data_IF_128852551057
#
_entry.id   IF_128852551057
#
_cell.length_a   1.000
_cell.length_b   1.000
_cell.length_c   1.000
_cell.angle_alpha   90.00
_cell.angle_beta   90.00
_cell.angle_gamma   90.00
#
_symmetry.space_group_name_H-M   'P 1'
#
loop_
_entity.id
_entity.type
_entity.pdbx_description
1 polymer ?
#
# COMPACT_ATOMS: atom_id res chain seq x y z
N UNK A 1 -7.57 24.14 -45.81
CA UNK A 1 -7.69 24.06 -44.69
C UNK A 1 -9.20 24.02 -44.01
N UNK A 2 -9.97 24.75 -44.75
CA UNK A 2 -11.56 24.83 -43.86
C UNK A 2 -12.02 23.09 -43.95
N UNK A 3 -11.47 22.59 -45.56
CA UNK A 3 -12.45 21.23 -45.47
C UNK A 3 -11.87 20.18 -44.45
N UNK A 4 -10.23 20.20 -44.48
CA UNK A 4 -9.82 19.51 -43.43
C UNK A 4 -10.06 19.71 -41.91
N UNK A 5 -10.70 20.66 -41.73
CA UNK A 5 -10.58 20.72 -39.91
C UNK A 5 -11.89 20.45 -39.36
N UNK A 6 -13.37 20.38 -40.86
CA UNK A 6 -14.16 20.17 -41.39
C UNK A 6 -14.34 18.43 -41.01
N UNK A 7 -13.31 18.22 -42.25
CA UNK A 7 -13.15 16.56 -41.86
C UNK A 7 -12.63 16.08 -40.45
N UNK A 8 -11.60 16.90 -39.95
CA UNK A 8 -11.42 16.03 -38.56
C UNK A 8 -12.27 15.79 -37.67
N UNK A 9 -13.33 16.78 -37.47
CA UNK A 9 -14.42 16.93 -36.66
C UNK A 9 -15.50 16.07 -37.35
N UNK A 10 -15.60 15.45 -38.59
CA UNK A 10 -16.64 14.84 -38.90
C UNK A 10 -15.86 12.95 -38.28
N UNK A 11 -14.93 12.82 -38.43
CA UNK A 11 -13.53 11.29 -38.38
C UNK A 11 -13.26 11.65 -36.75
N UNK A 12 -13.57 12.76 -36.15
CA UNK A 12 -14.02 12.38 -34.48
C UNK A 12 -15.49 12.51 -34.05
N UNK A 13 -16.64 12.24 -34.93
CA UNK A 13 -18.02 11.53 -34.44
C UNK A 13 -17.85 10.59 -35.15
N UNK A 14 -17.03 9.60 -36.15
CA UNK A 14 -17.69 8.62 -36.75
C UNK A 14 -16.67 7.51 -36.24
N UNK A 15 -15.74 8.01 -36.17
CA UNK A 15 -14.68 7.02 -35.62
C UNK A 15 -13.64 7.09 -34.28
N UNK A 16 -14.22 8.46 -33.46
CA UNK A 16 -13.73 8.72 -31.97
C UNK A 16 -12.32 9.44 -31.80
N UNK A 17 -11.60 8.91 -30.87
CA UNK A 17 -10.15 9.36 -30.66
C UNK A 17 -9.29 9.02 -31.87
N UNK A 18 -9.52 7.52 -32.80
CA UNK A 18 -9.05 7.23 -33.56
C UNK A 18 -9.03 8.31 -35.21
N UNK A 19 -10.57 8.77 -35.08
CA UNK A 19 -10.72 9.59 -35.92
C UNK A 19 -10.06 10.86 -36.03
N UNK A 20 -10.00 11.29 -35.07
CA UNK A 20 -9.00 12.44 -34.34
C UNK A 20 -7.31 12.38 -34.77
N UNK A 21 -7.10 11.22 -34.62
CA UNK A 21 -5.84 10.96 -34.81
C UNK A 21 -5.24 11.11 -36.37
N UNK A 22 -6.19 10.25 -36.80
CA UNK A 22 -5.65 10.01 -38.42
C UNK A 22 -5.95 11.25 -39.16
N UNK A 23 -7.02 11.91 -38.65
CA UNK A 23 -7.53 13.60 -39.12
C UNK A 23 -6.13 14.69 -38.72
N UNK A 24 -6.06 15.01 -37.89
CA UNK A 24 -4.69 15.46 -37.46
C UNK A 24 -3.11 15.21 -38.18
N UNK A 25 -3.14 13.86 -38.26
CA UNK A 25 -1.73 13.45 -39.03
C UNK A 25 -2.37 14.12 -40.50
N UNK A 26 -3.31 13.52 -41.45
CA UNK A 26 -3.45 14.53 -42.52
C UNK A 26 -2.92 15.67 -42.74
N UNK A 27 -3.82 16.41 -41.43
CA UNK A 27 -3.83 18.45 -41.57
C UNK A 27 -1.64 18.02 -41.01
N UNK A 28 -0.79 17.80 -40.56
CA UNK A 28 0.37 17.61 -40.16
C UNK A 28 0.82 17.49 -41.79
N UNK A 29 0.29 16.63 -42.85
CA UNK A 29 1.03 16.40 -43.95
C UNK A 29 0.55 17.23 -44.94
N UNK A 30 -0.42 18.12 -44.32
CA UNK A 30 -0.85 19.09 -45.88
C UNK A 30 0.30 20.35 -45.47
N UNK A 31 0.36 20.96 -43.63
CA UNK A 31 0.96 21.93 -43.21
C UNK A 31 2.49 21.77 -43.86
N UNK A 32 2.62 20.58 -43.53
CA UNK A 32 4.08 20.28 -43.85
C UNK A 32 4.64 20.27 -45.54
N UNK A 33 4.00 19.52 -46.33
CA UNK A 33 3.71 19.78 -48.04
C UNK A 33 3.69 20.84 -48.35
N UNK A 34 3.00 21.49 -48.33
CA UNK A 34 2.29 22.76 -48.78
C UNK A 34 2.13 24.32 -48.07
N UNK A 35 2.81 24.42 -46.74
CA UNK A 35 2.41 25.46 -45.76
C UNK A 35 1.43 26.26 -46.07
N UNK A 36 2.16 27.87 -46.91
CA UNK A 36 1.66 29.15 -46.97
C UNK A 36 0.95 29.15 -48.30
N UNK A 37 0.92 27.94 -48.70
CA UNK A 37 -0.04 27.76 -50.19
C UNK A 37 -0.99 27.21 -50.20
N UNK A 38 -1.35 26.67 -48.74
CA UNK A 38 -2.93 26.18 -48.77
C UNK A 38 -4.05 27.57 -48.33
N UNK A 39 -5.03 27.01 -49.24
CA UNK A 39 -5.76 27.80 -49.10
C UNK A 39 -6.89 27.68 -47.25
N UNK A 40 -7.31 28.71 -47.74
CA UNK A 40 -7.60 29.94 -47.73
C UNK A 40 -5.96 30.79 -48.46
N UNK A 41 -5.90 31.75 -48.91
CA UNK A 41 -5.00 32.18 -49.33
C UNK A 41 -4.39 33.57 -48.20
N UNK A 42 -5.84 34.03 -47.86
CA UNK A 42 -5.54 35.09 -46.90
C UNK A 42 -4.99 34.40 -45.45
N UNK A 43 -3.80 34.89 -44.59
CA UNK A 43 -3.15 34.62 -43.46
C UNK A 43 -4.18 34.49 -42.45
N UNK A 44 -5.22 35.21 -41.66
CA UNK A 44 -6.41 35.53 -40.93
C UNK A 44 -7.01 34.65 -41.22
N UNK A 45 -8.00 34.03 -42.34
CA UNK A 45 -8.81 33.21 -42.46
C UNK A 45 -8.06 31.46 -42.64
N UNK A 46 -6.86 31.74 -43.15
CA UNK A 46 -6.28 30.24 -42.27
C UNK A 46 -6.54 30.41 -41.12
N UNK A 47 -5.78 31.40 -40.76
CA UNK A 47 -5.95 31.09 -38.71
C UNK A 47 -7.09 30.72 -37.94
N UNK A 48 -8.22 31.60 -38.44
CA UNK A 48 -9.34 31.17 -37.86
C UNK A 48 -9.98 29.67 -38.29
N UNK A 49 -9.85 29.28 -39.57
CA UNK A 49 -9.61 27.88 -40.08
C UNK A 49 -9.26 26.73 -38.78
N UNK A 50 -8.01 27.25 -38.57
CA UNK A 50 -7.20 26.24 -38.09
C UNK A 50 -7.73 26.25 -36.16
N UNK A 51 -7.73 27.26 -36.07
CA UNK A 51 -8.18 27.85 -34.51
C UNK A 51 -9.75 27.27 -34.20
N UNK A 52 -10.43 26.97 -35.44
CA UNK A 52 -11.89 26.52 -35.10
C UNK A 52 -11.25 24.50 -34.44
N UNK A 53 -10.64 24.36 -34.97
CA UNK A 53 -10.31 22.78 -34.09
C UNK A 53 -9.83 23.51 -32.56
N UNK A 54 -9.28 24.36 -31.48
CA UNK A 54 -9.79 24.60 -30.44
C UNK A 54 -10.77 25.40 -29.87
N UNK A 55 -12.13 25.35 -30.84
CA UNK A 55 -13.59 26.00 -30.44
C UNK A 55 -13.98 25.24 -29.88
N UNK A 56 -15.16 25.47 -28.87
CA UNK A 56 -15.99 24.61 -28.10
C UNK A 56 -16.43 23.72 -28.70
N UNK A 57 -16.91 23.73 -30.16
CA UNK A 57 -17.70 22.86 -30.70
C UNK A 57 -16.90 21.74 -31.06
N UNK A 58 -16.09 21.27 -30.94
CA UNK A 58 -14.49 20.60 -31.63
C UNK A 58 -14.41 20.01 -29.98
N UNK A 59 -13.94 20.72 -28.62
CA UNK A 59 -14.09 20.34 -27.25
C UNK A 59 -15.13 19.75 -26.59
N UNK A 60 -16.40 20.13 -27.41
CA UNK A 60 -17.34 19.78 -26.99
C UNK A 60 -18.00 18.20 -27.51
N UNK A 61 -17.45 18.40 -28.76
CA UNK A 61 -17.27 16.72 -29.29
C UNK A 61 -16.37 16.24 -28.73
N UNK A 62 -14.98 16.26 -28.25
CA UNK A 62 -14.03 15.34 -27.98
C UNK A 62 -14.51 15.06 -26.39
N UNK A 63 -15.28 15.68 -25.84
CA UNK A 63 -15.94 15.69 -24.51
C UNK A 63 -16.46 14.28 -24.35
N UNK A 64 -17.41 14.00 -25.31
CA UNK A 64 -18.09 12.56 -25.55
C UNK A 64 -17.10 11.42 -25.58
N UNK A 65 -15.83 11.50 -25.67
CA UNK A 65 -15.10 10.59 -25.80
C UNK A 65 -13.55 10.67 -24.64
N UNK A 66 -13.87 10.62 -22.98
CA UNK A 66 -13.82 10.73 -22.10
C UNK A 66 -12.22 9.34 -21.89
N UNK A 67 -12.56 8.39 -22.25
CA UNK A 67 -11.77 7.39 -23.04
C UNK A 67 -10.66 7.76 -23.82
N UNK A 68 -9.41 7.95 -23.21
CA UNK A 68 -7.89 7.98 -23.52
C UNK A 68 -7.31 6.64 -23.85
N UNK A 69 -7.52 6.27 -25.55
CA UNK A 69 -6.50 5.09 -25.96
C UNK A 69 -5.09 5.24 -26.47
N UNK A 70 -4.05 5.04 -25.60
CA UNK A 70 -2.72 5.03 -25.68
C UNK A 70 -2.72 5.25 -27.07
N UNK A 71 -2.37 4.76 -27.87
CA UNK A 71 -1.83 4.49 -29.27
C UNK A 71 -2.53 5.57 -29.84
N UNK A 72 -3.99 6.07 -29.92
CA UNK A 72 -4.43 7.26 -30.85
C UNK A 72 -3.83 8.49 -29.72
N UNK A 73 -3.89 8.82 -28.18
CA UNK A 73 -3.49 9.65 -27.88
C UNK A 73 -2.11 10.17 -28.59
N UNK A 74 -0.91 9.10 -28.17
CA UNK A 74 0.12 9.18 -28.86
C UNK A 74 0.42 9.82 -29.93
N UNK A 75 -0.75 9.24 -31.10
CA UNK A 75 -0.47 10.04 -32.37
C UNK A 75 -1.28 11.16 -32.59
N UNK A 76 -1.85 12.30 -31.66
CA UNK A 76 -2.71 12.86 -31.35
C UNK A 76 -1.60 13.76 -30.98
N UNK A 77 -1.04 13.59 -29.69
CA UNK A 77 0.15 14.57 -29.37
C UNK A 77 1.00 14.74 -30.12
N UNK A 78 1.75 13.59 -30.98
CA UNK A 78 2.63 13.72 -32.13
C UNK A 78 2.42 14.81 -33.00
N UNK A 79 0.71 14.57 -33.70
CA UNK A 79 0.50 15.18 -34.66
C UNK A 79 0.33 16.72 -34.34
N UNK A 80 -0.42 17.61 -33.12
CA UNK A 80 -0.37 18.69 -32.25
C UNK A 80 1.11 19.43 -31.74
N UNK A 81 2.19 18.67 -31.64
CA UNK A 81 3.21 18.54 -31.73
C UNK A 81 3.94 19.32 -32.84
N UNK A 82 4.17 18.15 -33.85
CA UNK A 82 4.56 18.71 -35.44
C UNK A 82 3.76 20.19 -36.18
N UNK A 83 2.22 20.31 -35.75
CA UNK A 83 1.81 21.53 -36.10
C UNK A 83 2.30 22.58 -35.37
N UNK A 84 2.41 22.38 -34.34
CA UNK A 84 2.84 23.71 -33.30
C UNK A 84 4.48 24.45 -33.80
N UNK A 85 5.23 23.03 -34.12
CA UNK A 85 6.45 23.26 -34.74
C UNK A 85 6.16 24.29 -36.17
N UNK A 86 5.55 23.44 -36.66
CA UNK A 86 5.44 23.44 -38.18
C UNK A 86 4.64 25.23 -38.54
N UNK A 87 3.98 25.57 -37.84
CA UNK A 87 3.33 26.84 -37.67
C UNK A 87 4.38 27.93 -36.48
N UNK A 88 5.36 27.97 -36.31
CA UNK A 88 6.31 28.61 -35.67
C UNK A 88 7.45 28.81 -36.66
N UNK A 89 7.41 28.02 -37.66
CA UNK A 89 8.39 28.00 -39.31
C UNK A 89 7.42 29.00 -39.67
N UNK A 90 6.57 29.85 -39.58
CA UNK A 90 5.65 30.51 -40.39
C UNK A 90 5.55 32.13 -40.45
N UNK A 91 6.02 32.79 -41.56
CA UNK A 91 6.79 34.23 -41.22
C UNK A 91 5.91 35.41 -40.23
N UNK A 92 6.13 35.96 -39.24
CA UNK A 92 5.49 36.46 -38.01
C UNK A 92 3.94 37.42 -38.48
N UNK A 93 4.83 38.12 -40.01
CA UNK A 93 3.26 38.63 -40.49
C UNK A 93 2.18 37.77 -40.51
N UNK A 94 1.72 36.77 -40.64
CA UNK A 94 1.24 35.24 -40.79
C UNK A 94 0.20 35.26 -39.90
N UNK A 95 0.26 35.53 -38.65
CA UNK A 95 -0.37 35.04 -37.68
C UNK A 95 -0.45 33.93 -36.93
N UNK A 96 0.38 33.14 -36.18
CA UNK A 96 0.66 32.21 -36.30
C UNK A 96 -0.59 31.65 -35.37
N UNK A 97 -1.59 30.02 -35.96
CA UNK A 97 -2.66 29.84 -35.12
C UNK A 97 -2.26 29.31 -33.47
N UNK A 98 -3.16 29.51 -32.74
CA UNK A 98 -2.74 28.21 -31.75
C UNK A 98 -3.73 27.54 -31.27
N UNK A 99 -3.33 26.15 -31.05
CA UNK A 99 -4.80 25.21 -30.83
C UNK A 99 -4.12 24.99 -29.08
N UNK A 100 -3.89 26.11 -28.27
CA UNK A 100 -3.69 25.28 -26.67
C UNK A 100 -4.71 25.08 -25.67
N UNK A 101 -5.90 26.00 -26.52
CA UNK A 101 -7.09 25.39 -25.58
C UNK A 101 -7.50 24.02 -25.75
N UNK A 102 -7.00 22.83 -26.92
CA UNK A 102 -7.10 21.45 -27.71
C UNK A 102 -6.49 20.75 -26.66
N UNK A 103 -4.99 21.10 -26.96
CA UNK A 103 -3.74 20.82 -26.19
C UNK A 103 -4.09 20.92 -24.32
N UNK A 104 -4.82 21.75 -23.89
CA UNK A 104 -5.27 21.51 -22.24
C UNK A 104 -6.37 20.75 -22.28
N UNK A 105 -7.21 20.70 -23.37
CA UNK A 105 -8.73 19.85 -23.12
C UNK A 105 -8.20 18.79 -22.85
N UNK A 106 -7.15 18.07 -24.14
CA UNK A 106 -6.67 16.85 -24.00
C UNK A 106 -5.54 16.13 -22.98
N UNK A 107 -4.84 17.21 -22.04
CA UNK A 107 -4.53 16.54 -21.15
C UNK A 107 -5.42 17.17 -19.58
N UNK A 108 -6.17 17.66 -19.78
CA UNK A 108 -7.24 17.73 -18.64
C UNK A 108 -8.04 16.26 -18.76
N UNK A 109 -7.87 15.76 -19.90
CA UNK A 109 -8.90 14.09 -20.19
C UNK A 109 -7.79 13.35 -19.96
N UNK A 110 -6.89 13.42 -20.73
CA UNK A 110 -5.61 12.20 -19.98
C UNK A 110 -5.11 12.49 -18.07
N UNK A 111 -5.64 13.42 -17.68
CA UNK A 111 -5.87 13.21 -16.21
C UNK A 111 -6.36 12.93 -15.87
N UNK A 112 -7.71 13.18 -16.26
CA UNK A 112 -9.24 12.22 -15.55
C UNK A 112 -9.33 10.53 -16.17
N UNK A 113 -7.85 10.29 -17.04
CA UNK A 113 -8.36 9.10 -17.23
C UNK A 113 -7.03 8.16 -16.50
N UNK A 114 -6.69 8.83 -15.20
CA UNK A 114 -5.32 8.20 -14.57
C UNK A 114 -4.02 8.64 -15.19
N UNK A 115 -4.00 9.32 -16.09
CA UNK A 115 -2.85 9.13 -16.57
C UNK A 115 -1.94 8.32 -18.29
N UNK A 116 -1.28 8.18 -19.03
CA UNK A 116 -0.89 7.22 -19.99
C UNK A 116 -0.35 6.14 -19.20
N UNK A 117 -0.02 5.92 -18.17
CA UNK A 117 0.34 4.65 -17.38
C UNK A 117 -1.07 4.17 -17.37
N UNK A 118 -1.89 4.65 -17.09
CA UNK A 118 -3.07 4.13 -16.38
C UNK A 118 -3.41 2.52 -17.34
N UNK A 119 -3.62 1.57 -16.25
CA UNK A 119 -3.86 0.22 -16.95
C UNK A 119 -5.19 -0.34 -17.17
N UNK A 120 -6.10 0.51 -16.72
CA UNK A 120 -7.31 0.63 -16.09
C UNK A 120 -7.92 1.88 -16.77
N UNK A 121 -8.66 2.79 -17.82
CA UNK A 121 -9.45 4.00 -17.62
C UNK A 121 -10.37 4.15 -16.59
N UNK A 122 -9.81 5.35 -16.11
CA UNK A 122 -10.30 5.99 -15.30
C UNK A 122 -11.13 6.73 -14.91
N UNK A 123 -11.98 6.77 -16.25
CA UNK A 123 -12.78 7.69 -16.97
C UNK A 123 -13.80 6.57 -17.82
N UNK A 124 -15.17 6.65 -17.86
CA UNK A 124 -16.12 5.91 -18.67
C UNK A 124 -17.13 6.98 -19.16
N UNK A 125 -17.48 6.18 -20.62
CA UNK A 125 -18.52 6.97 -20.77
C UNK A 125 -19.76 6.71 -20.61
N UNK A 126 -20.95 7.10 -20.47
CA UNK A 126 -22.38 6.15 -20.21
C UNK A 126 -22.82 6.17 -21.73
N UNK A 127 -21.92 6.80 -22.75
CA UNK A 127 -22.37 6.37 -24.51
C UNK A 127 -22.14 4.96 -24.72
N UNK A 128 -22.73 4.36 -25.73
CA UNK A 128 -22.54 3.09 -25.70
C UNK A 128 -21.58 3.54 -27.16
N UNK A 129 -20.38 3.07 -26.96
CA UNK A 129 -19.57 3.02 -28.30
C UNK A 129 -20.61 2.85 -29.73
N UNK A 130 -20.57 3.62 -30.94
CA UNK A 130 -21.14 3.12 -31.96
C UNK A 130 -20.47 1.93 -32.26
N UNK A 131 -21.17 0.51 -32.55
CA UNK A 131 -20.94 -0.79 -32.50
C UNK A 131 -20.70 -0.59 -34.25
N UNK A 132 -19.48 -0.56 -33.95
CA UNK A 132 -18.53 -1.07 -35.58
C UNK A 132 -18.52 -2.46 -35.81
N UNK A 133 -19.44 -3.40 -36.47
CA UNK A 133 -19.64 -4.39 -37.14
C UNK A 133 -18.06 -5.28 -37.44
N UNK A 134 -17.41 -4.94 -36.84
CA UNK A 134 -15.98 -5.77 -36.58
C UNK A 134 -15.45 -6.09 -35.72
N UNK A 135 -15.74 -7.64 -35.81
CA UNK A 135 -15.19 -8.93 -34.94
C UNK A 135 -14.23 -8.48 -34.05
N UNK A 136 -14.97 -7.92 -32.93
CA UNK A 136 -15.03 -7.94 -31.21
C UNK A 136 -15.40 -9.09 -30.62
N UNK A 137 -14.36 -10.20 -30.06
CA UNK A 137 -14.65 -11.26 -29.53
C UNK A 137 -15.42 -10.68 -28.36
N UNK A 138 -16.46 -11.10 -29.05
CA UNK A 138 -17.67 -11.15 -27.51
C UNK A 138 -18.02 -11.78 -26.26
N UNK A 139 -17.61 -10.67 -25.36
CA UNK A 139 -17.32 -11.46 -23.85
C UNK A 139 -17.69 -12.47 -24.26
N UNK A 140 -17.47 -13.76 -23.39
CA UNK A 140 -18.54 -14.67 -23.43
C UNK A 140 -19.41 -14.37 -21.89
N UNK A 141 -20.64 -14.85 -22.00
CA UNK A 141 -21.59 -14.25 -20.89
C UNK A 141 -20.98 -15.22 -19.73
N UNK A 142 -20.62 -14.49 -18.48
CA UNK A 142 -20.33 -15.37 -17.37
C UNK A 142 -21.65 -16.04 -17.00
N UNK A 143 -21.70 -17.12 -17.15
CA UNK A 143 -22.99 -18.45 -16.85
C UNK A 143 -22.82 -19.33 -16.00
N UNK A 144 -21.66 -19.68 -15.58
CA UNK A 144 -20.96 -20.51 -14.08
C UNK A 144 -19.90 -20.02 -13.48
N UNK A 145 -20.08 -20.33 -12.08
CA UNK A 145 -18.48 -19.88 -11.00
C UNK A 145 -17.02 -20.22 -11.65
N UNK A 146 -17.16 -21.31 -12.46
CA UNK A 146 -16.24 -21.60 -13.35
C UNK A 146 -15.56 -20.72 -14.36
N UNK A 147 -16.52 -19.95 -15.06
CA UNK A 147 -16.48 -19.41 -16.01
C UNK A 147 -16.04 -18.05 -15.51
N UNK A 148 -16.80 -17.75 -14.14
CA UNK A 148 -16.23 -16.63 -13.66
C UNK A 148 -14.54 -16.44 -13.57
N UNK A 149 -14.33 -18.03 -12.78
CA UNK A 149 -12.73 -18.23 -12.53
C UNK A 149 -11.73 -18.01 -13.63
N UNK A 150 -12.28 -18.26 -14.69
CA UNK A 150 -11.64 -18.90 -15.65
C UNK A 150 -11.03 -17.62 -16.41
N UNK A 151 -11.91 -16.44 -16.84
CA UNK A 151 -11.92 -15.24 -17.28
C UNK A 151 -11.31 -14.59 -16.33
N UNK A 152 -11.33 -14.90 -15.02
CA UNK A 152 -10.82 -13.89 -13.85
C UNK A 152 -9.36 -14.14 -13.86
N UNK A 153 -8.70 -15.62 -14.51
CA UNK A 153 -7.42 -15.69 -14.52
C UNK A 153 -6.45 -14.96 -16.71
N UNK A 154 -7.38 -14.81 -17.17
CA UNK A 154 -7.43 -14.26 -18.39
C UNK A 154 -6.77 -12.44 -17.91
N UNK A 155 -8.33 -11.95 -16.83
CA UNK A 155 -7.69 -10.71 -16.84
C UNK A 155 -6.68 -10.38 -16.01
N UNK A 156 -6.52 -11.84 -14.54
CA UNK A 156 -4.91 -11.46 -13.53
C UNK A 156 -3.90 -11.61 -14.68
N UNK A 157 -3.85 -12.38 -16.04
CA UNK A 157 -2.76 -12.81 -16.96
C UNK A 157 -2.32 -11.35 -17.29
N UNK A 158 -3.53 -11.01 -17.96
CA UNK A 158 -3.01 -9.67 -18.95
C UNK A 158 -2.76 -8.78 -17.59
N UNK A 159 -3.33 -8.27 -16.34
CA UNK A 159 -2.60 -7.63 -15.37
C UNK A 159 -1.07 -7.77 -14.73
N UNK A 160 -0.64 -8.72 -14.91
CA UNK A 160 0.61 -9.03 -14.79
C UNK A 160 1.81 -8.51 -15.72
N UNK A 161 0.96 -8.72 -17.36
CA UNK A 161 2.00 -7.92 -18.46
C UNK A 161 2.29 -6.54 -18.32
N UNK A 162 1.58 -5.90 -17.40
CA UNK A 162 1.35 -4.81 -17.33
C UNK A 162 2.12 -4.04 -15.90
N UNK A 163 2.78 -2.99 -16.21
CA UNK A 163 3.91 -2.33 -14.94
C UNK A 163 3.07 -2.22 -14.39
N UNK A 164 3.90 -3.17 -12.28
CA UNK A 164 3.21 -2.81 -11.49
C UNK A 164 2.10 -3.16 -10.90
N UNK A 165 1.68 -3.93 -12.24
CA UNK A 165 0.46 -4.73 -12.20
C UNK A 165 0.29 -6.41 -11.44
N UNK A 166 1.34 -6.84 -10.63
CA UNK A 166 1.33 -7.69 -9.57
C UNK A 166 0.91 -7.46 -9.04
N UNK A 167 -0.01 -6.36 -7.91
CA UNK A 167 -0.73 -6.63 -6.92
C UNK A 167 -2.21 -6.31 -6.78
N UNK A 168 -2.75 -6.04 -8.54
CA UNK A 168 -4.12 -5.74 -8.71
C UNK A 168 -4.38 -7.41 -9.38
N UNK A 169 -3.56 -7.88 -10.05
CA UNK A 169 -3.67 -8.96 -10.50
C UNK A 169 -3.93 -9.98 -9.30
N UNK A 170 -3.19 -10.31 -8.68
CA UNK A 170 -3.01 -11.23 -7.27
C UNK A 170 -4.48 -10.91 -6.04
N UNK A 171 -4.40 -9.48 -6.06
CA UNK A 171 -5.72 -9.26 -5.37
C UNK A 171 -6.44 -9.76 -5.80
N UNK A 172 -7.05 -9.13 -7.33
CA UNK A 172 -8.43 -10.03 -8.43
C UNK A 172 -8.28 -11.29 -8.24
N UNK A 173 -7.56 -12.31 -7.70
CA UNK A 173 -7.61 -13.74 -7.77
C UNK A 173 -7.77 -13.91 -6.32
N UNK A 174 -7.85 -13.01 -5.35
CA UNK A 174 -7.64 -13.50 -4.04
C UNK A 174 -9.27 -13.11 -3.52
N UNK A 175 -9.74 -12.04 -3.99
CA UNK A 175 -11.12 -11.67 -3.69
C UNK A 175 -12.17 -12.82 -4.40
N UNK A 176 -11.96 -13.19 -5.47
CA UNK A 176 -12.77 -14.48 -5.87
C UNK A 176 -12.24 -15.64 -5.34
N UNK A 177 -11.59 -15.81 -4.81
CA UNK A 177 -10.97 -16.98 -4.22
C UNK A 177 -11.39 -17.22 -2.45
N UNK A 178 -11.43 -15.90 -1.79
CA UNK A 178 -11.77 -15.87 -0.33
C UNK A 178 -12.85 -15.53 -0.33
N UNK A 179 -13.21 -14.06 -0.43
CA UNK A 179 -14.57 -13.44 -0.30
C UNK A 179 -15.85 -13.66 -0.80
N UNK A 180 -15.96 -14.90 -1.65
CA UNK A 180 -17.01 -16.35 -2.39
C UNK A 180 -16.67 -17.15 -1.18
N UNK A 181 -16.02 -17.45 -0.37
CA UNK A 181 -16.04 -18.83 0.88
C UNK A 181 -16.52 -18.04 2.09
N UNK A 182 -17.98 -18.19 2.41
CA UNK A 182 -18.51 -17.94 3.56
C UNK A 182 -18.16 -18.86 4.81
N UNK A 183 -18.10 -20.16 4.65
CA UNK A 183 -18.24 -21.27 5.48
C UNK A 183 -17.10 -22.34 5.51
N UNK A 184 -16.45 -22.26 6.73
CA UNK A 184 -15.24 -23.53 6.59
C UNK A 184 -15.88 -24.76 6.26
N UNK A 185 -14.84 -25.58 5.13
CA UNK A 185 -14.75 -26.55 4.34
C UNK A 185 -14.99 -28.08 5.62
N UNK A 186 -16.26 -28.58 5.55
CA UNK A 186 -16.42 -29.32 6.22
C UNK A 186 -15.70 -30.46 6.85
N UNK A 187 -15.44 -30.71 7.55
CA UNK A 187 -14.18 -31.38 8.69
C UNK A 187 -14.70 -32.36 9.40
N UNK A 188 -13.75 -33.93 9.68
CA UNK A 188 -13.88 -34.30 10.70
C UNK A 188 -12.68 -34.44 11.75
N UNK A 189 -13.21 -34.24 12.77
CA UNK A 189 -12.03 -34.20 14.23
C UNK A 189 -10.54 -32.93 13.66
N UNK A 190 -10.84 -32.19 12.52
CA UNK A 190 -10.03 -30.97 12.06
C UNK A 190 -9.07 -31.06 10.43
N UNK A 191 -9.93 -32.56 9.89
CA UNK A 191 -9.55 -33.19 8.59
C UNK A 191 -10.66 -32.81 7.98
N UNK A 192 -10.36 -32.02 6.67
CA UNK A 192 -11.35 -31.73 5.53
C UNK A 192 -11.18 -33.18 4.25
N UNK A 193 -11.93 -32.98 3.16
CA UNK A 193 -12.58 -33.89 2.38
C UNK A 193 -11.53 -33.23 1.25
N UNK A 194 -10.47 -32.07 1.49
CA UNK A 194 -9.64 -31.47 0.21
C UNK A 194 -8.85 -32.34 -0.29
N UNK A 195 -8.08 -32.12 -1.50
CA UNK A 195 -7.22 -33.26 -1.42
C UNK A 195 -5.95 -31.98 -1.42
N UNK A 196 -5.14 -32.62 -0.90
CA UNK A 196 -3.68 -31.88 -0.56
C UNK A 196 -3.18 -31.51 -2.21
N UNK A 197 -2.54 -30.20 -1.76
CA UNK A 197 -1.49 -29.89 -3.26
C UNK A 197 -0.28 -30.82 -2.99
N UNK A 198 -0.10 -31.26 -4.66
CA UNK A 198 0.75 -31.59 -5.31
C UNK A 198 2.44 -31.64 -4.68
N UNK A 199 2.73 -33.05 -3.90
CA UNK A 199 4.11 -32.78 -3.51
C UNK A 199 5.41 -32.24 -4.18
N UNK A 200 5.02 -32.25 -6.01
CA UNK A 200 6.07 -32.10 -6.53
C UNK A 200 5.82 -29.95 -6.58
N UNK A 201 4.68 -29.45 -5.99
CA UNK A 201 4.48 -28.31 -5.90
C UNK A 201 5.16 -27.84 -4.42
N UNK A 202 4.80 -28.62 -3.93
CA UNK A 202 5.40 -28.25 -2.26
C UNK A 202 7.18 -28.16 -2.70
N UNK A 203 7.36 -29.29 -2.97
CA UNK A 203 8.60 -28.93 -3.53
C UNK A 203 9.89 -28.34 -3.87
N UNK A 204 8.83 -27.94 -4.71
CA UNK A 204 8.83 -26.43 -5.95
C UNK A 204 9.11 -25.19 -5.14
N UNK A 205 8.43 -24.51 -4.38
CA UNK A 205 8.62 -23.21 -3.15
C UNK A 205 9.54 -23.84 -2.33
N UNK A 206 9.63 -24.86 -1.19
CA UNK A 206 10.66 -25.13 -1.09
C UNK A 206 12.40 -24.46 -1.88
N UNK A 207 12.36 -25.54 -2.93
CA UNK A 207 13.25 -24.97 -3.88
C UNK A 207 13.82 -24.04 -4.25
N UNK A 208 12.83 -23.15 -4.60
CA UNK A 208 12.99 -21.99 -5.14
C UNK A 208 13.28 -20.79 -4.02
N UNK A 209 12.81 -20.97 -2.80
CA UNK A 209 12.76 -20.62 -1.56
C UNK A 209 14.37 -20.95 -1.03
N UNK A 210 15.40 -22.17 -0.66
CA UNK A 210 16.15 -22.32 -0.65
C UNK A 210 17.19 -21.76 -1.64
N UNK A 211 17.07 -21.63 -2.65
CA UNK A 211 17.89 -21.15 -3.89
C UNK A 211 17.68 -19.39 -4.20
N UNK A 212 16.94 -18.56 -2.93
CA UNK A 212 16.91 -17.15 -2.90
C UNK A 212 16.25 -16.52 -4.60
N UNK A 213 15.37 -17.20 -5.18
CA UNK A 213 14.87 -17.02 -6.36
C UNK A 213 13.77 -15.97 -5.97
N UNK A 214 13.71 -15.35 -5.29
CA UNK A 214 12.24 -14.86 -4.81
C UNK A 214 11.30 -14.08 -6.29
N UNK A 215 11.83 -13.66 -7.27
CA UNK A 215 10.70 -13.47 -8.30
C UNK A 215 10.31 -14.94 -9.06
N UNK A 216 10.82 -15.83 -9.08
CA UNK A 216 10.17 -16.85 -9.60
C UNK A 216 9.26 -17.57 -8.27
N UNK A 217 9.60 -17.34 -7.18
CA UNK A 217 8.75 -18.09 -5.66
C UNK A 217 7.26 -17.04 -6.07
N UNK A 218 7.83 -15.70 -6.32
CA UNK A 218 6.54 -15.29 -6.61
C UNK A 218 5.48 -15.25 -7.33
N UNK A 219 5.98 -15.75 -8.80
CA UNK A 219 5.18 -16.12 -9.80
C UNK A 219 4.50 -17.41 -9.45
N UNK A 220 5.36 -18.76 -8.98
CA UNK A 220 4.87 -19.67 -9.02
C UNK A 220 4.01 -20.13 -8.08
N UNK A 221 4.19 -18.97 -6.38
CA UNK A 221 3.32 -19.45 -5.61
C UNK A 221 1.97 -18.53 -5.87
N UNK A 222 1.70 -17.87 -6.65
CA UNK A 222 0.59 -16.93 -7.51
C UNK A 222 -0.01 -18.19 -8.26
N UNK A 223 0.72 -18.72 -9.18
CA UNK A 223 -0.03 -19.61 -10.07
C UNK A 223 -0.49 -20.33 -9.21
N UNK A 224 0.05 -21.44 -8.22
CA UNK A 224 0.16 -22.37 -7.41
C UNK A 224 -1.46 -21.66 -6.70
N UNK A 225 -1.74 -20.89 -5.80
CA UNK A 225 -3.13 -20.27 -4.91
C UNK A 225 -4.29 -19.88 -6.38
N UNK A 226 -4.00 -19.84 -7.98
CA UNK A 226 -5.15 -19.61 -8.80
C UNK A 226 -5.60 -21.09 -9.04
N UNK A 227 -4.72 -22.20 -9.06
CA UNK A 227 -4.94 -23.61 -8.79
C UNK A 227 -5.76 -24.10 -8.25
N UNK A 228 -6.80 -25.12 -8.68
CA UNK A 228 -7.90 -26.46 -7.72
C UNK A 228 -8.20 -26.15 -6.64
N UNK A 229 -7.80 -26.51 -5.05
CA UNK A 229 -8.35 -26.31 -3.99
C UNK A 229 -7.37 -25.46 -3.34
N UNK A 230 -6.24 -25.40 -3.62
CA UNK A 230 -4.92 -24.63 -3.28
C UNK A 230 -4.83 -22.79 -2.34
N UNK A 231 -6.19 -22.67 -2.51
CA UNK A 231 -6.53 -21.51 -1.82
C UNK A 231 -6.46 -21.16 -0.41
N UNK A 232 -6.94 -22.71 -0.02
CA UNK A 232 -6.96 -23.16 1.44
C UNK A 232 -5.01 -23.25 2.12
N UNK A 233 -4.38 -23.31 1.22
CA UNK A 233 -2.73 -23.38 1.25
C UNK A 233 -2.47 -22.17 1.84
N UNK A 234 -2.03 -22.15 3.54
CA UNK A 234 -1.88 -20.94 3.80
C UNK A 234 -0.47 -21.09 3.41
N UNK A 235 0.30 -21.70 3.75
CA UNK A 235 1.78 -21.56 3.62
C UNK A 235 2.25 -20.73 2.38
N UNK A 236 1.48 -20.99 1.25
CA UNK A 236 1.38 -19.94 0.13
C UNK A 236 1.73 -18.44 0.18
N UNK A 237 0.64 -18.23 1.67
CA UNK A 237 1.26 -16.47 1.82
C UNK A 237 2.03 -16.09 2.57
N UNK A 238 2.47 -17.12 3.52
CA UNK A 238 3.87 -17.54 3.84
C UNK A 238 5.18 -16.91 2.61
N UNK A 239 4.37 -17.84 1.74
CA UNK A 239 6.03 -17.25 0.76
C UNK A 239 5.75 -16.19 -0.26
N UNK A 240 4.87 -15.72 -0.56
CA UNK A 240 4.52 -14.65 -0.91
C UNK A 240 5.23 -13.74 -0.13
N UNK A 241 4.86 -13.30 1.46
CA UNK A 241 5.24 -12.80 2.29
C UNK A 241 6.61 -12.83 2.53
N UNK A 242 7.15 -13.60 2.10
CA UNK A 242 8.61 -13.33 2.26
C UNK A 242 9.58 -12.98 1.28
N UNK A 243 8.93 -13.59 -0.09
CA UNK A 243 9.57 -13.50 -1.72
C UNK A 243 9.04 -11.89 -1.59
N UNK A 244 8.18 -11.03 -1.01
CA UNK A 244 8.02 -9.59 -0.94
C UNK A 244 9.25 -9.17 -0.37
N UNK A 245 9.07 -9.53 0.38
CA UNK A 245 10.26 -9.03 1.95
C UNK A 245 11.38 -9.11 1.30
N UNK A 246 11.74 -10.51 0.80
CA UNK A 246 13.18 -10.76 0.28
C UNK A 246 13.61 -10.01 -1.11
N UNK A 247 12.79 -9.67 -2.30
CA UNK A 247 13.18 -9.15 -3.65
C UNK A 247 13.21 -7.60 -3.33
N UNK A 248 13.03 -6.52 -1.97
CA UNK A 248 13.08 -5.29 -1.90
C UNK A 248 12.14 -4.58 -2.75
N UNK A 249 12.31 -3.04 -3.05
CA UNK A 249 11.71 -2.28 -3.24
C UNK A 249 11.83 -2.34 -4.84
N UNK A 250 10.60 -1.78 -5.37
CA UNK A 250 9.13 -1.76 -4.71
C UNK A 250 8.42 -2.66 -3.77
N UNK A 251 8.44 -4.06 -4.12
CA UNK A 251 7.84 -5.52 -3.66
C UNK A 251 7.88 -5.25 -2.27
N UNK A 252 8.86 -5.26 -1.29
CA UNK A 252 8.48 -4.88 0.44
C UNK A 252 7.11 -3.91 0.66
N UNK A 253 6.50 -3.18 0.28
CA UNK A 253 5.28 -2.28 0.30
C UNK A 253 4.34 -3.17 0.12
N UNK A 254 4.39 -4.50 -0.45
CA UNK A 254 2.93 -5.09 -0.39
C UNK A 254 2.85 -6.25 0.52
N UNK A 255 3.76 -5.85 1.30
CA UNK A 255 3.82 -7.28 2.30
C UNK A 255 3.10 -6.75 3.28
N UNK A 256 2.71 -5.92 3.79
CA UNK A 256 1.36 -5.36 4.46
C UNK A 256 0.30 -5.88 4.32
N UNK A 257 -0.07 -5.75 2.60
CA UNK A 257 -1.46 -6.55 1.95
C UNK A 257 -1.38 -7.03 2.08
N UNK A 258 -0.34 -8.56 1.74
CA UNK A 258 -0.45 -9.76 2.35
C UNK A 258 -1.16 -10.12 3.80
N UNK A 259 -0.25 -9.89 4.58
CA UNK A 259 -0.79 -9.88 6.03
C UNK A 259 -2.45 -9.44 6.43
N UNK A 260 -2.56 -8.34 5.86
CA UNK A 260 -4.18 -7.92 6.06
C UNK A 260 -5.38 -8.76 5.50
N UNK A 261 -5.14 -9.09 3.95
CA UNK A 261 -5.47 -9.87 2.85
C UNK A 261 -5.64 -11.24 3.89
N UNK A 262 -4.68 -11.49 4.58
CA UNK A 262 -4.90 -12.75 5.27
C UNK A 262 -5.83 -13.15 6.98
N UNK A 263 -5.52 -12.00 7.37
CA UNK A 263 -6.13 -11.71 8.61
C UNK A 263 -7.40 -11.95 8.33
N UNK A 264 -8.06 -10.70 7.95
CA UNK A 264 -9.21 -10.64 6.92
C UNK A 264 -10.50 -11.42 6.85
N UNK A 265 -9.08 -12.55 6.06
CA UNK A 265 -9.81 -14.44 5.84
C UNK A 265 -10.20 -15.41 7.02
N UNK A 266 -9.17 -15.26 8.19
CA UNK A 266 -9.35 -15.50 9.50
C UNK A 266 -9.83 -14.92 10.31
N UNK A 267 -10.37 -13.62 10.20
CA UNK A 267 -11.37 -12.88 10.91
C UNK A 267 -12.60 -13.35 10.79
N UNK A 268 -12.99 -13.69 9.29
CA UNK A 268 -14.34 -14.47 8.70
C UNK A 268 -14.42 -15.66 9.38
N UNK A 269 -13.62 -16.47 8.82
CA UNK A 269 -13.25 -18.03 9.52
C UNK A 269 -12.47 -18.44 10.14
N UNK A 270 -13.00 -18.15 11.16
CA UNK A 270 -11.91 -18.92 12.26
C UNK A 270 -11.74 -20.08 12.61
N UNK A 271 -10.57 -20.49 12.87
CA UNK A 271 -9.83 -21.63 13.09
C UNK A 271 -9.63 -22.51 11.59
N UNK A 272 -9.61 -21.87 10.50
CA UNK A 272 -9.41 -21.87 9.25
C UNK A 272 -7.50 -22.49 9.37
N UNK A 273 -7.06 -21.78 9.77
CA UNK A 273 -4.94 -22.34 9.87
C UNK A 273 -5.28 -23.27 10.84
N UNK A 274 -6.18 -24.07 11.72
CA UNK A 274 -5.89 -25.28 12.72
C UNK A 274 -6.92 -26.76 11.70
N UNK A 275 -7.06 -26.80 10.51
CA UNK A 275 -7.53 -27.58 9.89
C UNK A 275 -6.30 -28.12 8.97
N UNK A 276 -6.80 -29.43 8.25
CA UNK A 276 -5.99 -29.98 7.72
C UNK A 276 -6.46 -30.60 6.87
N UNK A 277 -5.84 -31.30 5.56
CA UNK A 277 -6.15 -31.69 4.27
C UNK A 277 -6.54 -33.42 4.26
N UNK A 278 -7.23 -33.96 3.42
CA UNK A 278 -7.78 -35.61 3.68
C UNK A 278 -6.28 -36.21 4.08
N UNK A 279 -4.96 -36.02 3.94
CA UNK A 279 -4.11 -36.75 4.23
C UNK A 279 -3.05 -36.21 5.68
N UNK A 280 -4.07 -35.80 6.47
CA UNK A 280 -3.35 -35.06 7.64
C UNK A 280 -2.65 -33.80 8.00
N UNK A 281 -1.93 -33.53 6.32
CA UNK A 281 -1.25 -32.30 6.31
C UNK A 281 -2.26 -31.35 6.53
N UNK A 282 -1.20 -30.33 7.17
CA UNK A 282 -1.76 -28.73 7.94
C UNK A 282 -2.28 -27.74 6.69
N UNK A 283 -3.21 -27.17 7.14
CA UNK A 283 -2.91 -26.12 5.96
C UNK A 283 -2.39 -25.40 6.28
N UNK A 284 -1.39 -25.28 7.50
CA UNK A 284 -0.59 -23.75 7.16
C UNK A 284 0.23 -25.03 8.46
N UNK A 285 1.43 -25.03 7.84
CA UNK A 285 2.88 -25.47 8.55
C UNK A 285 3.24 -25.39 9.84
N UNK A 286 4.22 -25.61 10.88
CA UNK A 286 4.59 -24.81 12.40
C UNK A 286 4.75 -22.98 12.04
N UNK A 287 5.70 -23.27 10.85
CA UNK A 287 6.90 -21.82 10.35
C UNK A 287 5.24 -20.92 10.08
N UNK A 288 4.38 -21.21 9.65
CA UNK A 288 3.06 -20.44 8.96
C UNK A 288 2.18 -20.13 10.27
N UNK A 289 1.94 -21.05 10.87
CA UNK A 289 1.13 -21.16 12.15
C UNK A 289 1.71 -19.76 12.81
N UNK A 290 2.91 -19.95 13.03
CA UNK A 290 3.80 -19.20 14.15
C UNK A 290 4.02 -17.62 13.49
N UNK A 291 4.03 -17.63 12.30
CA UNK A 291 3.75 -16.16 11.32
C UNK A 291 2.47 -15.57 11.86
N UNK A 292 1.70 -16.68 11.70
CA UNK A 292 -0.16 -15.95 11.36
C UNK A 292 0.10 -15.38 12.81
N UNK A 293 0.09 -16.29 14.14
CA UNK A 293 0.23 -15.95 14.99
C UNK A 293 0.69 -14.69 15.71
N UNK A 294 1.94 -14.61 15.45
CA UNK A 294 2.96 -13.17 15.43
C UNK A 294 2.62 -12.27 14.91
N UNK A 295 2.61 -11.89 13.80
CA UNK A 295 2.45 -10.83 12.83
C UNK A 295 1.20 -10.82 11.91
N UNK A 296 0.32 -11.73 11.68
CA UNK A 296 -1.13 -11.70 10.80
C UNK A 296 -2.13 -10.88 11.79
N UNK A 297 -2.32 -12.37 12.87
CA UNK A 297 -3.36 -12.07 14.31
C UNK A 297 -2.90 -10.83 15.45
N UNK A 298 -1.99 -10.39 15.47
CA UNK A 298 -1.84 -9.55 16.11
C UNK A 298 -1.84 -8.17 15.84
N UNK A 299 -3.29 -7.78 15.79
CA UNK A 299 -4.47 -6.73 15.72
C UNK A 299 -3.77 -5.32 16.54
N UNK A 300 -3.06 -4.34 15.93
CA UNK A 300 -3.29 -3.16 16.34
C UNK A 300 -4.93 -2.52 17.38
N UNK A 301 -4.96 -3.35 17.86
CA UNK A 301 -6.29 -2.93 18.80
C UNK A 301 -5.99 -1.77 19.52
N UNK A 302 -5.92 -0.53 19.10
CA UNK A 302 -5.46 1.10 19.46
C UNK A 302 -5.41 2.01 18.39
N UNK A 303 -5.10 1.41 16.98
CA UNK A 303 -5.08 2.33 15.99
C UNK A 303 -6.27 3.41 15.41
N UNK A 304 -7.46 3.41 16.17
CA UNK A 304 -8.64 4.35 16.36
C UNK A 304 -8.23 5.23 17.26
N UNK A 305 -7.32 5.35 18.13
CA UNK A 305 -7.02 6.49 18.75
C UNK A 305 -5.61 7.03 18.50
N UNK A 306 -5.14 6.58 17.55
CA UNK A 306 -4.27 7.39 16.88
C UNK A 306 -4.40 8.61 15.92
N UNK A 307 -5.47 8.75 16.33
CA UNK A 307 -6.32 10.01 15.09
C UNK A 307 -5.86 11.32 15.83
N UNK A 308 -4.62 11.75 16.18
CA UNK A 308 -4.20 12.79 15.66
C UNK A 308 -2.58 13.20 15.88
N UNK A 309 -2.11 13.88 14.90
CA UNK A 309 -0.52 13.96 15.66
C UNK A 309 0.26 12.85 15.74
N UNK A 310 0.92 12.09 14.74
CA UNK A 310 2.02 11.68 14.54
C UNK A 310 3.13 13.26 15.08
N UNK A 311 3.52 12.98 16.74
CA UNK A 311 4.65 13.20 17.01
C UNK A 311 5.17 12.42 17.38
N UNK A 312 6.41 12.12 16.15
CA UNK A 312 7.37 10.98 16.49
C UNK A 312 7.23 10.30 17.87
N UNK A 313 6.34 9.17 18.40
CA UNK A 313 6.63 8.65 19.72
C UNK A 313 8.17 7.73 19.14
N UNK A 314 8.88 8.00 19.62
CA UNK A 314 10.22 6.67 19.15
C UNK A 314 9.44 5.60 20.25
N UNK A 315 9.01 4.56 19.39
CA UNK A 315 8.20 3.32 19.43
C UNK A 315 9.89 2.38 19.73
N UNK A 316 10.65 3.24 18.66
CA UNK A 316 12.03 2.48 19.55
C UNK A 316 12.19 2.92 20.63
N UNK A 317 11.31 2.79 21.93
CA UNK A 317 11.79 2.87 23.02
C UNK A 317 12.01 1.44 23.62
N UNK A 318 13.60 1.14 22.83
CA UNK A 318 14.50 0.62 24.47
C UNK A 318 14.22 -1.32 23.59
N UNK A 319 15.12 -1.02 22.80
CA UNK A 319 15.83 -2.73 22.79
C UNK A 319 17.26 -2.15 23.17
N UNK A 320 17.89 -1.79 23.88
CA UNK A 320 18.80 -1.23 24.79
C UNK A 320 19.81 -2.98 24.04
N UNK A 321 19.53 -4.23 24.71
CA UNK A 321 19.96 -4.86 23.95
C UNK A 321 20.18 -5.65 23.03
N UNK A 322 19.16 -4.93 21.71
CA UNK A 322 19.57 -5.00 20.33
C UNK A 322 20.82 -4.29 20.23
N UNK A 323 21.68 -3.71 20.88
CA UNK A 323 22.66 -2.77 20.53
C UNK A 323 23.98 -3.79 21.09
N UNK A 324 23.86 -4.85 21.29
CA UNK A 324 24.97 -6.21 21.65
C UNK A 324 25.93 -6.23 20.67
N UNK A 325 24.95 -6.68 19.20
CA UNK A 325 25.90 -7.25 18.41
C UNK A 325 27.06 -5.67 18.04
N UNK A 326 26.79 -4.55 18.01
CA UNK A 326 27.21 -3.46 17.56
C UNK A 326 28.52 -2.70 19.04
N UNK A 327 27.54 -3.18 20.43
CA UNK A 327 29.00 -3.33 21.09
C UNK A 327 29.89 -4.22 21.54
N UNK A 328 29.81 -5.63 20.63
CA UNK A 328 31.04 -6.72 20.36
C UNK A 328 32.01 -6.36 18.79
N UNK A 329 31.17 -5.46 18.07
CA UNK A 329 31.88 -5.11 16.96
C UNK A 329 32.91 -4.30 17.54
N UNK A 330 32.22 -3.36 18.28
CA UNK A 330 33.53 -2.16 19.04
C UNK A 330 34.26 -2.92 19.66
N UNK A 331 34.10 -3.85 20.59
CA UNK A 331 34.92 -4.51 21.34
C UNK A 331 35.98 -5.29 20.46
N UNK A 332 35.75 -5.67 19.58
CA UNK A 332 36.52 -6.51 18.84
C UNK A 332 37.59 -5.57 17.87
N UNK A 333 37.04 -4.35 17.52
CA UNK A 333 37.87 -3.21 17.13
C UNK A 333 38.66 -2.54 17.88
N UNK A 334 37.65 -2.15 19.03
CA UNK A 334 38.67 -0.61 19.60
C UNK A 334 38.91 -1.35 20.95
N UNK A 335 38.02 -2.27 21.31
CA UNK A 335 38.67 -3.21 22.90
C UNK A 335 37.54 -2.34 23.95
N UNK A 336 37.55 -3.46 24.67
CA UNK A 336 36.35 -3.42 25.89
C UNK A 336 36.34 -2.27 25.96
N UNK A 337 37.39 -1.37 26.32
CA UNK A 337 36.98 -0.36 26.95
C UNK A 337 36.35 0.47 26.47
N UNK A 338 36.29 1.09 25.27
CA UNK A 338 35.58 1.46 24.17
C UNK A 338 34.56 1.67 24.14
N UNK A 339 34.08 0.10 23.89
CA UNK A 339 32.68 -0.18 23.92
C UNK A 339 31.82 -0.16 25.20
N UNK A 340 32.74 -0.03 26.32
CA UNK A 340 31.99 -0.13 27.22
C UNK A 340 31.60 1.62 27.87
N UNK A 341 32.45 2.59 27.58
CA UNK A 341 32.36 3.66 27.50
C UNK A 341 31.29 4.62 26.45
N UNK A 342 31.40 3.62 24.66
CA UNK A 342 30.03 4.28 24.42
C UNK A 342 29.03 3.93 24.80
N UNK A 343 28.91 2.91 25.37
CA UNK A 343 27.29 1.70 25.97
C UNK A 343 26.68 3.12 27.01
N UNK A 344 27.91 3.53 28.05
CA UNK A 344 27.80 4.57 28.78
C UNK A 344 27.28 5.75 28.95
N UNK A 345 27.40 5.89 27.55
CA UNK A 345 27.34 7.56 27.11
C UNK A 345 26.55 7.88 26.31
N UNK A 346 25.28 6.71 26.16
CA UNK A 346 24.03 6.84 25.49
C UNK A 346 23.28 8.06 25.41
N UNK A 347 22.24 8.59 24.69
CA UNK A 347 21.83 9.55 24.85
C UNK A 347 20.45 8.77 25.19
N UNK A 348 19.17 9.09 25.69
CA UNK A 348 17.97 8.30 25.57
C UNK A 348 17.47 7.93 26.74
N UNK A 349 18.50 7.23 27.43
CA UNK A 349 17.83 6.51 29.04
C UNK A 349 17.68 7.36 30.04
N UNK A 350 16.45 6.93 30.41
CA UNK A 350 15.72 7.90 30.75
C UNK A 350 15.02 6.96 31.99
N UNK A 351 14.67 6.31 31.73
CA UNK A 351 13.26 5.26 32.61
C UNK A 351 14.31 4.30 33.40
N UNK A 352 13.95 3.82 34.65
CA UNK A 352 14.93 3.44 35.54
C UNK A 352 15.11 1.67 34.56
N UNK A 353 14.07 1.23 34.24
CA UNK A 353 14.18 0.02 32.90
C UNK A 353 15.28 -0.10 32.03
N UNK A 354 15.29 1.13 31.07
CA UNK A 354 16.69 1.41 30.59
C UNK A 354 17.84 1.25 31.08
N UNK A 355 17.87 2.25 32.28
CA UNK A 355 19.08 1.40 32.79
C UNK A 355 19.78 0.83 33.33
N UNK A 356 18.74 -0.38 33.63
CA UNK A 356 18.92 -1.44 34.08
C UNK A 356 19.16 -2.54 33.03
N UNK A 357 18.57 -2.12 31.88
CA UNK A 357 19.06 -2.99 30.40
C UNK A 357 20.61 -2.31 29.67
N UNK A 358 21.05 -1.09 29.73
CA UNK A 358 22.34 -0.65 29.56
C UNK A 358 23.28 -1.51 30.29
N UNK A 359 22.77 -1.27 32.01
CA UNK A 359 24.01 -1.94 32.39
C UNK A 359 24.02 -3.37 32.44
N UNK A 360 22.63 -4.23 32.27
CA UNK A 360 22.87 -5.51 31.39
C UNK A 360 24.26 -5.66 30.67
N UNK A 361 23.76 -5.26 29.63
CA UNK A 361 24.39 -4.86 28.13
C UNK A 361 25.89 -4.78 28.37
N UNK A 362 26.41 -3.84 29.19
CA UNK A 362 27.74 -3.81 29.76
C UNK A 362 28.31 -5.01 30.50
N UNK A 363 27.49 -5.52 31.26
CA UNK A 363 27.95 -7.03 31.99
C UNK A 363 28.17 -7.76 30.95
N UNK A 364 27.45 -8.34 29.61
CA UNK A 364 27.13 -8.93 28.67
C UNK A 364 28.63 -8.96 28.50
N UNK A 365 28.83 -8.00 27.57
CA UNK A 365 30.01 -6.95 26.98
C UNK A 365 31.28 -7.62 27.47
N UNK A 366 31.07 -7.81 29.32
CA UNK A 366 32.45 -7.67 30.04
C UNK A 366 32.57 -9.03 30.63
N UNK A 367 31.59 -9.98 30.31
CA UNK A 367 31.75 -11.29 30.69
C UNK A 367 32.63 -11.98 28.90
N UNK A 368 31.84 -11.41 27.86
CA UNK A 368 32.23 -12.14 26.65
C UNK A 368 33.79 -12.15 26.57
N UNK A 369 34.68 -10.85 27.11
CA UNK A 369 35.92 -10.86 26.42
C UNK A 369 36.70 -11.25 28.28
N UNK A 370 36.23 -11.93 28.67
CA UNK A 370 37.04 -12.03 30.44
C UNK A 370 37.33 -11.65 31.39
N UNK A 371 36.31 -10.20 31.26
CA UNK A 371 36.39 -9.03 32.45
C UNK A 371 35.66 -10.00 33.47
N UNK A 372 35.27 -10.67 33.55
CA UNK A 372 34.51 -11.76 34.74
C UNK A 372 34.16 -10.59 36.21
N UNK A 373 35.26 -10.49 36.99
CA UNK A 373 35.02 -9.59 38.52
C UNK A 373 34.35 -8.18 37.67
N UNK A 374 34.94 -7.75 36.85
CA UNK A 374 33.73 -6.46 36.81
C UNK A 374 32.15 -6.87 35.71
N UNK A 375 32.19 -8.09 34.98
CA UNK A 375 30.67 -8.50 35.13
C UNK A 375 30.01 -8.82 36.43
N UNK A 376 30.18 -9.51 37.41
CA UNK A 376 30.01 -9.20 38.03
C UNK A 376 29.36 -8.54 39.48
N UNK A 377 30.42 -7.47 39.49
CA UNK A 377 29.94 -6.25 40.14
C UNK A 377 29.24 -5.31 39.25
N UNK A 378 28.72 -5.34 38.14
CA UNK A 378 27.75 -4.43 37.32
C UNK A 378 26.32 -5.38 37.59
N UNK A 379 26.63 -6.18 38.19
CA UNK A 379 25.02 -7.21 37.87
C UNK A 379 24.78 -7.27 39.57
N UNK A 380 26.07 -7.02 40.60
CA UNK A 380 25.76 -7.51 41.86
C UNK A 380 24.99 -5.88 42.44
N UNK A 381 25.74 -4.75 41.61
CA UNK A 381 25.23 -2.98 41.85
C UNK A 381 23.83 -3.12 41.75
N UNK A 382 22.84 -4.11 41.14
CA UNK A 382 21.67 -3.84 39.94
C UNK A 382 20.28 -4.75 40.36
N UNK A 383 21.40 -6.09 41.51
CA UNK A 383 20.19 -6.83 42.26
C UNK A 383 20.01 -6.44 43.01
N UNK A 384 20.58 -5.85 43.92
CA UNK A 384 20.31 -5.03 44.92
C UNK A 384 19.43 -3.24 44.91
N UNK A 385 19.53 -2.53 43.53
CA UNK A 385 19.55 -1.33 43.34
C UNK A 385 17.68 -1.97 42.92
N UNK A 386 17.20 -3.42 42.74
CA UNK A 386 16.30 -3.96 41.53
C UNK A 386 14.87 -3.87 42.91
N UNK A 387 15.14 -4.36 44.18
CA UNK A 387 14.55 -4.81 45.01
C UNK A 387 13.81 -2.96 45.49
N UNK A 388 14.44 -2.31 45.37
CA UNK A 388 13.59 -0.48 45.50
C UNK A 388 12.81 0.15 44.49
N UNK A 389 12.77 -0.71 43.49
CA UNK A 389 12.46 0.09 42.20
C UNK A 389 10.43 -0.49 42.20
N UNK A 390 10.09 0.78 41.62
CA UNK A 390 8.72 1.11 42.39
C UNK A 390 8.13 0.49 40.93
N UNK A 391 6.81 0.91 40.79
CA UNK A 391 6.35 0.53 39.20
C UNK A 391 5.48 1.82 38.20
N UNK A 392 5.73 3.19 39.02
CA UNK A 392 5.68 4.29 38.40
C UNK A 392 7.38 4.50 37.85
N UNK A 393 8.50 4.20 38.59
CA UNK A 393 9.84 4.54 38.10
C UNK A 393 9.64 3.03 36.57
N UNK A 394 9.52 2.00 36.77
CA UNK A 394 9.50 0.88 35.80
C UNK A 394 9.00 1.19 34.12
N UNK A 395 7.21 1.82 34.82
CA UNK A 395 6.76 1.48 33.29
C UNK A 395 5.88 2.46 33.60
N UNK A 396 5.96 3.90 33.60
CA UNK A 396 5.01 5.12 33.86
C UNK A 396 4.09 5.33 32.57
N UNK A 397 4.39 4.88 31.88
CA UNK A 397 3.46 5.10 30.27
C UNK A 397 1.66 4.01 30.90
N UNK A 398 2.65 3.10 31.03
CA UNK A 398 1.15 1.97 31.36
C UNK A 398 0.69 2.27 32.82
N UNK A 399 0.94 2.48 33.64
CA UNK A 399 0.96 3.20 34.92
C UNK A 399 -0.14 4.44 34.62
N UNK A 400 0.01 5.60 33.11
CA UNK A 400 -0.42 6.46 33.07
C UNK A 400 -1.77 5.51 32.57
N UNK A 401 -1.65 5.15 31.56
CA UNK A 401 -2.85 4.93 30.85
C UNK A 401 -4.23 3.90 31.87
N UNK A 402 -3.67 3.32 32.60
CA UNK A 402 -4.82 2.81 33.64
C UNK A 402 -5.21 3.66 34.49
N UNK A 403 -4.24 4.88 35.19
CA UNK A 403 -5.16 5.77 35.66
C UNK A 403 -6.23 6.89 35.02
N UNK A 404 -5.53 6.93 33.91
CA UNK A 404 -6.63 7.50 32.89
C UNK A 404 -7.72 6.85 32.27
N UNK A 405 -7.84 6.05 32.20
CA UNK A 405 -8.93 4.75 32.14
C UNK A 405 -9.35 4.95 33.18
N UNK A 406 -9.24 4.92 34.42
CA UNK A 406 -10.07 4.83 35.72
C UNK A 406 -10.67 5.84 36.00
N UNK A 407 -9.82 6.98 35.32
CA UNK A 407 -10.24 8.43 35.74
C UNK A 407 -11.37 8.43 34.64
N UNK A 408 -11.29 7.87 33.27
CA UNK A 408 -12.72 8.32 32.74
C UNK A 408 -14.29 6.83 32.74
N UNK A 409 -14.06 6.47 33.30
CA UNK A 409 -14.70 5.62 33.81
C UNK A 409 -15.56 6.15 35.19
N UNK A 410 -14.93 6.70 35.90
CA UNK A 410 -15.50 7.58 37.21
C UNK A 410 -16.08 8.82 36.80
N UNK A 411 -15.81 9.46 35.47
CA UNK A 411 -16.64 10.50 34.73
C UNK A 411 -17.98 9.86 34.47
N UNK A 412 -17.91 8.97 33.85
CA UNK A 412 -18.79 8.46 33.18
C UNK A 412 -19.87 8.03 34.73
N UNK A 413 -19.39 6.86 35.40
CA UNK A 413 -20.06 7.06 36.57
C UNK A 413 -20.76 8.10 37.18
N UNK A 414 -19.98 9.02 37.49
CA UNK A 414 -20.30 10.52 37.99
C UNK A 414 -21.69 11.27 37.48
N UNK A 415 -22.03 10.99 36.28
CA UNK A 415 -22.89 11.48 35.33
C UNK A 415 -24.07 10.64 35.58
N UNK A 416 -24.04 9.62 35.99
CA UNK A 416 -25.50 8.47 36.40
C UNK A 416 -25.64 8.45 37.30
N UNK A 417 -24.89 8.71 38.57
CA UNK A 417 -24.99 8.42 40.00
C UNK A 417 -25.09 9.70 41.24
N UNK A 418 -25.67 9.41 41.91
CA UNK A 418 -26.36 11.15 42.49
C UNK A 418 -24.93 11.33 43.58
N UNK A 419 -23.75 10.15 44.14
CA UNK A 419 -23.20 10.44 44.95
C UNK A 419 -21.57 11.18 44.37
N UNK A 420 -22.23 12.16 44.18
CA UNK A 420 -21.11 12.92 43.01
C UNK A 420 -20.20 13.68 43.87
N UNK A 421 -20.25 13.61 45.28
CA UNK A 421 -18.90 14.67 46.12
C UNK A 421 -17.70 13.07 46.56
N UNK A 422 -18.44 11.47 46.96
CA UNK A 422 -16.94 11.15 46.82
C UNK A 422 -16.32 10.54 45.40
N UNK A 423 -17.21 10.84 44.46
CA UNK A 423 -16.69 10.47 43.16
C UNK A 423 -15.91 11.71 42.46
N UNK A 424 -15.73 12.76 42.70
CA UNK A 424 -15.02 14.02 42.67
C UNK A 424 -13.80 13.83 43.44
N UNK A 425 -13.90 13.81 44.73
CA UNK A 425 -12.63 13.79 45.42
C UNK A 425 -11.38 12.50 45.01
N UNK A 426 -12.01 11.23 44.50
CA UNK A 426 -11.48 10.56 43.54
C UNK A 426 -10.95 10.61 42.37
N UNK A 427 -11.53 11.56 41.80
CA UNK A 427 -11.12 11.75 40.40
C UNK A 427 -10.38 12.71 40.80
N UNK A 428 -10.30 13.81 41.87
CA UNK A 428 -8.98 14.85 41.99
C UNK A 428 -8.07 14.19 42.42
N UNK A 429 -7.97 12.81 43.32
CA UNK A 429 -6.45 12.02 43.72
C UNK A 429 -6.25 11.79 42.40
N UNK A 430 -6.88 11.22 41.52
CA UNK A 430 -6.24 10.75 40.12
C UNK A 430 -5.61 11.59 39.40
N UNK A 431 -6.38 12.68 38.98
CA UNK A 431 -5.66 13.53 38.63
C UNK A 431 -4.52 13.70 38.90
N UNK A 432 -4.08 14.67 40.16
CA UNK A 432 -3.00 15.27 40.84
C UNK A 432 -1.90 13.57 40.39
N UNK A 433 -2.03 11.91 40.69
CA UNK A 433 -1.27 11.43 40.35
C UNK A 433 -1.21 10.90 38.76
N UNK A 434 -1.80 11.69 38.11
CA UNK A 434 -1.59 11.82 36.50
C UNK A 434 -0.70 12.26 36.30
N UNK A 435 -0.80 14.10 36.53
CA UNK A 435 0.23 14.86 36.72
C UNK A 435 1.34 14.69 37.37
N UNK A 436 1.33 14.15 38.38
CA UNK A 436 3.04 13.54 38.91
C UNK A 436 3.93 12.39 38.15
N UNK A 437 2.67 11.82 37.05
CA UNK A 437 3.82 10.83 35.77
C UNK A 437 3.87 11.81 34.79
N UNK A 438 2.75 12.41 34.42
CA UNK A 438 3.27 13.40 32.94
C UNK A 438 2.32 14.30 33.04
N UNK A 439 2.66 16.12 33.51
CA UNK A 439 2.04 17.26 33.25
C UNK A 439 1.91 16.97 32.06
N UNK A 440 1.99 16.80 31.48
CA UNK A 440 1.76 17.47 29.74
C UNK A 440 0.53 16.70 29.63
N UNK A 441 0.79 15.11 29.15
CA UNK A 441 -0.05 14.39 28.76
C UNK A 441 -1.77 14.30 30.00
N UNK A 442 -1.58 14.97 31.31
CA UNK A 442 -2.39 15.25 32.30
C UNK A 442 -3.32 16.78 31.85
N UNK A 443 -2.51 17.09 31.18
CA UNK A 443 -2.94 18.88 31.16
C UNK A 443 -4.59 18.48 30.12
N UNK A 444 -4.01 17.69 28.91
CA UNK A 444 -5.62 17.52 27.94
C UNK A 444 -6.48 16.96 28.68
N UNK A 445 -6.47 16.24 30.06
CA UNK A 445 -7.14 15.22 30.63
C UNK A 445 -7.91 16.55 32.08
N UNK A 446 -7.20 17.33 32.33
CA UNK A 446 -7.78 18.19 32.75
C UNK A 446 -8.56 19.38 32.24
N UNK A 447 -8.73 19.69 30.91
CA UNK A 447 -9.30 20.92 30.38
C UNK A 447 -11.15 20.16 30.04
N UNK A 448 -10.86 19.07 29.83
CA UNK A 448 -12.32 18.42 29.51
C UNK A 448 -13.29 18.50 30.75
N UNK A 449 -12.83 19.00 32.06
CA UNK A 449 -13.59 19.41 33.14
C UNK A 449 -14.40 20.50 32.62
N UNK A 450 -13.92 21.68 31.41
CA UNK A 450 -14.58 22.96 32.01
C UNK A 450 -15.31 23.25 30.10
N UNK A 451 -15.69 22.12 29.75
CA UNK A 451 -16.36 22.49 28.48
C UNK A 451 -18.17 21.85 28.34
N UNK A 452 -18.74 21.70 29.76
CA UNK A 452 -19.68 21.27 29.72
C UNK A 452 -20.65 22.68 30.78
#
# INVERSE_FOLDING_TARGET
MRIATYYIWARLHRDGERGLAEGLALLTGLVERFGTQLLPSRPASRKMALEWLAGEKMLDSLARYPEVAKEDFANIVAALSQLTVSFTAWPEDQHSPSLMLLINALESRLAQSGGMNAVVPQNSSSVPAPSSPVDAPQVQTITSGRDLLDQAKVLARYLNEQPQGWLSAHRLMKTLRWDTVHELPPDVDGKTRLAPPRTESRNQLKRLYAQQNWTELLEQADLMFSTGVSHFWLDIQWYLHQALTKAGAPWDRWTAVIRQDLALLLERLPGLENLAWNDDTPFADEVTRNWIAQQVMMREDGAWLAGKAAVPTDDATNDVLALEPEALEMADSQGVEAALGWIQTRPGITTARQRLLLRLLMARVAEQYGKNEMALLLLEERDTAAQGLTLTQWEPDLLFEVKARQLKLLRLRAHRYADKALLNRKMEILLGTLVTIDPVRAAVLCDTQHKD
#
